data_IF_847433503919
#
_entry.id   IF_847433503919
#
_cell.length_a   1.000
_cell.length_b   1.000
_cell.length_c   1.000
_cell.angle_alpha   90.00
_cell.angle_beta   90.00
_cell.angle_gamma   90.00
#
_symmetry.space_group_name_H-M   'P 1'
#
loop_
_entity.id
_entity.type
_entity.pdbx_description
1 polymer ?
#
# COMPACT_ATOMS: atom_id res chain seq x y z
N UNK A 1 68.41 -4.95 31.57
CA UNK A 1 66.97 -5.66 31.47
C UNK A 1 65.79 -5.99 32.33
N UNK A 2 64.92 -5.22 31.49
CA UNK A 2 63.57 -4.88 32.03
C UNK A 2 62.36 -5.37 30.77
N UNK A 3 61.62 -6.21 31.29
CA UNK A 3 60.71 -6.54 30.22
C UNK A 3 59.89 -5.50 29.75
N UNK A 4 59.29 -5.04 28.27
CA UNK A 4 58.28 -4.36 28.35
C UNK A 4 57.15 -5.50 27.66
N UNK A 5 56.09 -5.98 27.98
CA UNK A 5 55.17 -6.30 28.00
C UNK A 5 54.08 -5.57 27.09
N UNK A 6 54.21 -5.08 25.88
CA UNK A 6 53.00 -4.72 25.14
C UNK A 6 51.96 -5.88 24.70
N UNK A 7 50.67 -6.13 25.63
CA UNK A 7 49.66 -6.88 24.99
C UNK A 7 49.00 -5.87 23.66
N UNK A 8 48.99 -6.78 22.58
CA UNK A 8 48.53 -6.31 21.14
C UNK A 8 47.14 -6.72 21.09
N UNK A 9 46.58 -5.95 21.67
CA UNK A 9 45.14 -6.13 21.13
C UNK A 9 44.66 -5.85 19.59
N UNK A 10 44.67 -7.51 19.17
CA UNK A 10 43.99 -7.58 17.61
C UNK A 10 42.70 -7.66 17.52
N UNK A 11 42.54 -6.28 17.29
CA UNK A 11 40.83 -5.88 16.65
C UNK A 11 40.85 -6.94 15.44
N UNK A 12 39.86 -8.12 15.76
CA UNK A 12 38.92 -8.70 14.88
C UNK A 12 38.18 -7.78 14.09
N UNK A 13 38.35 -7.53 13.15
CA UNK A 13 37.47 -6.56 12.40
C UNK A 13 36.42 -8.10 11.57
N UNK A 14 35.32 -8.29 12.36
CA UNK A 14 34.37 -9.31 11.97
C UNK A 14 33.84 -8.27 10.32
N UNK A 15 34.15 -8.96 9.45
CA UNK A 15 33.98 -8.78 8.48
C UNK A 15 31.88 -9.68 8.10
N UNK A 16 31.24 -9.19 8.81
CA UNK A 16 29.71 -9.01 8.25
C UNK A 16 29.71 -9.17 6.97
N UNK A 17 29.82 -10.44 6.09
CA UNK A 17 29.24 -10.93 5.25
C UNK A 17 28.24 -10.52 5.18
N UNK A 18 27.63 -9.51 5.13
CA UNK A 18 25.95 -9.10 4.38
C UNK A 18 26.15 -9.25 2.67
N UNK A 19 25.21 -10.36 2.64
CA UNK A 19 25.11 -11.17 1.04
C UNK A 19 24.96 -9.94 0.05
N UNK A 20 25.87 -10.05 -0.54
CA UNK A 20 26.49 -8.81 -1.62
C UNK A 20 25.40 -8.79 -2.63
N UNK A 21 24.36 -7.89 -2.86
CA UNK A 21 23.39 -8.16 -3.38
C UNK A 21 24.24 -7.79 -5.24
N UNK A 22 23.75 -8.33 -6.06
CA UNK A 22 24.44 -8.74 -7.77
C UNK A 22 24.19 -7.49 -8.53
N UNK A 23 25.15 -6.68 -8.29
CA UNK A 23 25.18 -5.17 -8.86
C UNK A 23 24.67 -5.80 -10.16
N UNK A 24 23.73 -4.59 -10.83
CA UNK A 24 23.25 -4.87 -12.69
C UNK A 24 23.70 -3.55 -13.24
N UNK A 25 23.85 -2.42 -12.91
CA UNK A 25 24.21 -1.23 -13.17
C UNK A 25 24.53 -0.38 -12.47
N UNK A 26 25.28 1.06 -12.54
CA UNK A 26 26.13 1.66 -12.02
C UNK A 26 25.39 3.26 -12.51
N UNK A 27 24.79 4.11 -12.29
CA UNK A 27 24.52 5.41 -12.59
C UNK A 27 25.26 6.45 -11.45
N UNK A 28 26.27 6.80 -11.87
CA UNK A 28 27.17 7.83 -11.42
C UNK A 28 27.34 7.74 -9.55
N UNK A 29 27.94 6.45 -9.50
CA UNK A 29 27.92 5.92 -8.26
C UNK A 29 26.93 5.59 -7.59
N UNK A 30 25.74 5.48 -8.17
CA UNK A 30 24.60 4.44 -7.48
C UNK A 30 24.28 3.48 -8.08
N UNK A 31 24.84 2.37 -7.32
CA UNK A 31 24.39 0.69 -7.87
C UNK A 31 23.04 0.29 -7.37
N UNK A 32 22.54 -0.02 -9.03
CA UNK A 32 21.37 -0.59 -9.02
C UNK A 32 21.54 -1.77 -9.09
N UNK A 33 21.10 -2.71 -8.23
CA UNK A 33 20.97 -4.02 -7.66
C UNK A 33 20.31 -5.04 -8.38
N UNK A 34 20.11 -6.58 -8.11
CA UNK A 34 19.33 -7.54 -8.35
C UNK A 34 17.84 -7.49 -7.61
N UNK A 35 18.48 -6.69 -6.34
CA UNK A 35 17.24 -6.47 -5.09
C UNK A 35 16.16 -5.49 -5.98
N UNK A 36 17.21 -4.25 -6.23
CA UNK A 36 16.23 -3.10 -6.69
C UNK A 36 15.73 -3.53 -8.03
N UNK A 37 15.75 -4.69 -8.91
CA UNK A 37 15.49 -4.86 -9.76
C UNK A 37 14.09 -5.68 -9.93
N UNK A 38 14.07 -6.73 -8.63
CA UNK A 38 13.46 -7.95 -8.55
C UNK A 38 12.03 -6.90 -7.24
N UNK A 39 12.70 -5.91 -6.84
CA UNK A 39 10.89 -5.37 -5.25
C UNK A 39 10.69 -4.24 -7.05
N UNK A 40 11.47 -3.77 -7.96
CA UNK A 40 10.58 -2.88 -9.41
C UNK A 40 9.66 -3.94 -9.82
N UNK A 41 9.54 -5.22 -10.03
CA UNK A 41 9.10 -6.44 -10.81
C UNK A 41 7.74 -6.49 -10.11
N UNK A 42 7.89 -6.73 -8.88
CA UNK A 42 7.03 -7.31 -7.72
C UNK A 42 5.90 -5.86 -7.25
N UNK A 43 6.43 -5.05 -7.60
CA UNK A 43 5.22 -3.61 -7.78
C UNK A 43 4.69 -3.75 -8.54
N UNK A 44 4.45 -4.50 -9.89
CA UNK A 44 4.08 -4.21 -10.72
C UNK A 44 2.50 -4.77 -10.79
N UNK A 45 1.21 -4.71 -11.44
CA UNK A 45 0.17 -5.09 -11.54
C UNK A 45 0.34 -6.73 -11.43
N UNK A 46 0.13 -7.93 -11.07
CA UNK A 46 0.03 -9.25 -11.09
C UNK A 46 -0.24 -9.84 -12.52
N UNK A 47 -0.73 -9.48 -13.26
CA UNK A 47 -0.44 -9.60 -14.94
C UNK A 47 0.50 -9.62 -15.29
N UNK A 48 1.74 -9.03 -14.65
CA UNK A 48 3.04 -8.95 -15.64
C UNK A 48 3.78 -9.85 -14.28
N UNK A 49 3.61 -10.85 -13.34
CA UNK A 49 4.27 -11.32 -12.40
C UNK A 49 4.70 -12.96 -13.62
N UNK A 50 4.06 -13.17 -14.30
CA UNK A 50 4.62 -13.99 -14.83
C UNK A 50 6.05 -14.08 -15.97
N UNK A 51 5.83 -12.55 -15.97
CA UNK A 51 7.32 -11.91 -16.69
C UNK A 51 8.45 -11.64 -15.99
N UNK A 52 7.83 -12.29 -14.70
CA UNK A 52 9.26 -11.83 -13.54
C UNK A 52 10.77 -12.84 -13.76
N UNK A 53 10.99 -13.73 -14.64
CA UNK A 53 12.17 -14.41 -15.29
C UNK A 53 12.22 -14.30 -16.94
N UNK A 54 12.00 -13.65 -17.47
CA UNK A 54 11.91 -13.37 -18.63
C UNK A 54 13.03 -12.95 -18.87
N UNK A 55 14.05 -12.90 -19.86
CA UNK A 55 15.04 -12.25 -19.56
C UNK A 55 15.04 -10.83 -20.42
N UNK A 56 14.63 -10.92 -21.27
CA UNK A 56 14.28 -9.78 -22.20
C UNK A 56 13.07 -8.60 -21.53
N UNK A 57 12.09 -9.27 -20.63
CA UNK A 57 11.67 -8.21 -19.96
C UNK A 57 12.54 -7.86 -18.63
N UNK A 58 13.20 -8.21 -17.84
CA UNK A 58 13.99 -8.32 -16.97
C UNK A 58 15.19 -6.91 -17.71
N UNK A 59 15.89 -7.24 -18.69
CA UNK A 59 16.53 -6.11 -19.46
C UNK A 59 15.45 -4.83 -19.41
N UNK A 60 14.88 -4.69 -19.85
CA UNK A 60 13.93 -3.79 -20.30
C UNK A 60 13.47 -2.88 -18.74
N UNK A 61 13.37 -3.60 -17.80
CA UNK A 61 12.99 -3.24 -16.65
C UNK A 61 14.31 -2.50 -16.07
N UNK A 62 15.97 -3.09 -16.20
CA UNK A 62 16.55 -2.71 -15.81
C UNK A 62 16.97 -1.58 -16.53
N UNK A 63 16.87 -1.14 -17.52
CA UNK A 63 17.38 -0.21 -18.37
C UNK A 63 15.69 1.28 -18.42
N UNK A 64 15.04 0.92 -17.26
CA UNK A 64 13.69 1.72 -17.29
C UNK A 64 14.27 2.47 -15.33
N UNK A 65 14.85 1.33 -14.54
CA UNK A 65 15.20 1.76 -13.73
C UNK A 65 16.62 2.72 -13.87
N UNK A 66 17.32 3.12 -14.56
CA UNK A 66 18.62 3.40 -14.88
C UNK A 66 17.92 4.90 -15.53
N UNK A 67 17.24 4.74 -16.26
CA UNK A 67 16.65 6.27 -17.12
C UNK A 67 15.84 6.75 -15.80
N UNK A 68 15.14 5.87 -14.75
CA UNK A 68 14.40 6.68 -13.78
C UNK A 68 15.51 7.39 -12.79
N UNK A 69 16.67 6.89 -12.68
CA UNK A 69 18.10 7.33 -11.76
C UNK A 69 18.60 8.13 -12.25
N UNK A 70 18.98 8.04 -13.42
CA UNK A 70 19.24 9.32 -14.79
C UNK A 70 18.53 10.51 -14.67
N UNK A 71 17.12 10.38 -14.08
CA UNK A 71 15.89 11.63 -14.02
C UNK A 71 16.35 12.19 -12.98
N UNK A 72 15.46 11.25 -11.75
CA UNK A 72 16.04 11.88 -10.19
C UNK A 72 17.12 12.70 -10.36
N UNK A 73 18.55 12.06 -10.87
CA UNK A 73 19.34 13.18 -10.14
C UNK A 73 19.92 14.07 -11.09
N UNK A 74 19.61 14.43 -12.19
CA UNK A 74 18.81 15.32 -12.62
C UNK A 74 17.99 16.80 -12.35
N UNK A 75 16.79 16.23 -11.40
CA UNK A 75 15.43 16.79 -10.72
C UNK A 75 16.37 16.95 -9.32
N UNK A 76 17.25 16.58 -8.87
CA UNK A 76 18.42 16.92 -7.67
C UNK A 76 18.99 17.98 -7.96
N UNK A 77 19.84 18.07 -9.02
CA UNK A 77 20.93 19.04 -9.63
C UNK A 77 19.95 20.21 -10.07
N UNK A 78 18.66 20.06 -10.45
CA UNK A 78 17.90 21.23 -10.73
C UNK A 78 17.31 21.41 -9.18
N UNK A 79 17.13 21.29 -8.40
CA UNK A 79 16.87 21.67 -6.98
C UNK A 79 15.40 21.81 -6.37
N UNK A 80 14.97 20.55 -7.77
CA UNK A 80 13.26 20.44 -7.39
C UNK A 80 12.78 19.99 -6.31
N UNK A 81 13.54 18.92 -5.40
CA UNK A 81 12.76 19.11 -4.30
C UNK A 81 12.82 20.21 -3.41
N UNK A 82 13.43 20.90 -3.33
CA UNK A 82 13.51 21.78 -2.83
C UNK A 82 11.93 23.13 -3.47
N UNK A 83 11.86 23.03 -4.50
CA UNK A 83 10.42 23.06 -5.00
C UNK A 83 9.07 23.69 -4.11
N UNK A 84 8.31 24.86 -3.84
CA UNK A 84 7.27 24.80 -2.88
C UNK A 84 6.30 23.94 -2.89
N UNK A 85 5.97 24.17 -4.17
CA UNK A 85 4.71 23.18 -4.94
C UNK A 85 5.03 21.89 -4.50
N UNK A 86 6.22 21.34 -5.32
CA UNK A 86 6.81 19.85 -4.54
C UNK A 86 7.31 19.27 -3.36
N UNK A 87 7.55 20.33 -2.38
CA UNK A 87 7.21 20.47 -0.72
C UNK A 87 5.77 20.14 -0.24
N UNK A 88 4.68 21.11 -0.78
CA UNK A 88 3.53 21.05 -0.31
C UNK A 88 3.02 19.89 -0.94
N UNK A 89 3.28 19.12 -1.66
CA UNK A 89 2.83 17.68 -2.42
C UNK A 89 3.18 16.54 -1.37
N UNK A 90 4.39 16.64 -1.27
CA UNK A 90 4.99 16.04 -0.88
C UNK A 90 4.96 15.76 1.16
N UNK A 91 4.52 17.07 1.25
CA UNK A 91 3.39 16.81 2.89
C UNK A 91 2.45 15.87 2.66
N UNK A 92 1.45 16.28 1.64
CA UNK A 92 0.20 16.36 1.64
C UNK A 92 0.03 14.50 1.15
N UNK A 93 1.25 14.13 0.56
CA UNK A 93 1.39 12.33 0.25
C UNK A 93 1.77 11.73 1.52
N UNK A 94 2.54 12.10 2.40
CA UNK A 94 3.44 11.96 3.67
C UNK A 94 2.44 11.69 4.64
N UNK A 95 1.53 12.92 4.80
CA UNK A 95 0.45 12.64 5.66
C UNK A 95 -1.21 11.70 5.22
N UNK A 96 -1.37 11.49 3.80
CA UNK A 96 -1.95 10.42 3.95
C UNK A 96 -1.50 9.25 4.23
N UNK A 97 -0.43 9.00 3.36
CA UNK A 97 0.52 7.12 4.29
C UNK A 97 0.90 6.70 5.58
N UNK A 98 0.99 8.29 6.27
CA UNK A 98 0.83 7.73 8.08
C UNK A 98 -0.35 7.51 8.68
N UNK A 99 -1.68 8.50 8.13
CA UNK A 99 -2.90 8.04 8.68
C UNK A 99 -3.53 6.51 7.67
N UNK A 100 -3.24 6.19 6.80
CA UNK A 100 -3.08 5.05 6.56
C UNK A 100 -2.86 3.81 7.32
N UNK A 101 -1.54 3.92 7.14
CA UNK A 101 -0.67 3.32 7.94
C UNK A 101 -1.03 3.10 9.49
N UNK A 102 -1.49 4.41 9.88
CA UNK A 102 -1.89 4.50 11.47
C UNK A 102 -3.55 3.41 11.19
N UNK A 103 -3.99 3.55 10.57
CA UNK A 103 -5.69 2.62 10.39
C UNK A 103 -5.36 1.28 10.41
N UNK A 104 -4.42 1.07 9.81
CA UNK A 104 -3.75 -0.48 9.27
C UNK A 104 -3.39 -1.02 10.32
N UNK A 105 -2.72 0.09 11.45
CA UNK A 105 -1.73 -0.77 12.75
C UNK A 105 -2.77 -0.82 13.93
N UNK A 106 -3.89 -0.07 13.76
CA UNK A 106 -4.12 0.32 15.30
C UNK A 106 -6.22 0.01 14.87
N UNK A 107 -6.55 0.14 13.55
CA UNK A 107 -7.96 -0.06 13.24
C UNK A 107 -8.40 -1.52 13.00
N UNK A 108 -8.98 -2.80 13.81
CA UNK A 108 -9.11 -3.81 12.86
C UNK A 108 -10.98 -4.37 13.47
N UNK A 109 -11.47 -4.11 12.47
CA UNK A 109 -12.79 -4.37 12.01
C UNK A 109 -12.60 -5.82 12.44
N UNK A 110 -14.00 -6.13 13.11
CA UNK A 110 -14.40 -7.62 13.46
C UNK A 110 -14.93 -8.51 12.18
N UNK A 111 -14.57 -9.68 12.19
CA UNK A 111 -14.86 -10.62 11.75
C UNK A 111 -16.51 -10.65 11.11
N UNK A 112 -16.94 -10.61 9.81
CA UNK A 112 -18.04 -10.21 9.17
C UNK A 112 -18.42 -11.63 8.80
N UNK A 113 -19.45 -12.05 8.95
CA UNK A 113 -20.08 -12.96 8.47
C UNK A 113 -21.60 -13.03 8.07
N UNK A 114 -21.69 -13.51 7.01
CA UNK A 114 -23.50 -13.29 5.87
C UNK A 114 -23.71 -14.17 6.07
N UNK A 115 -25.00 -14.66 6.55
CA UNK A 115 -26.05 -16.00 6.52
C UNK A 115 -26.83 -15.90 5.36
N UNK A 116 -27.37 -16.98 4.64
CA UNK A 116 -28.06 -17.63 3.16
C UNK A 116 -29.26 -16.86 3.88
N UNK A 117 -29.75 -16.92 4.84
CA UNK A 117 -30.87 -16.35 5.42
C UNK A 117 -31.23 -14.76 5.05
N UNK A 118 -29.63 -13.72 5.18
CA UNK A 118 -30.18 -12.67 4.85
C UNK A 118 -29.88 -12.38 3.17
N UNK A 119 -28.94 -13.41 2.77
CA UNK A 119 -28.86 -13.38 1.38
C UNK A 119 -30.43 -13.71 0.93
N UNK A 120 -31.24 -14.80 1.14
CA UNK A 120 -32.43 -14.58 0.39
C UNK A 120 -33.00 -13.33 1.00
N UNK A 121 -33.03 -12.55 2.05
CA UNK A 121 -34.38 -11.39 2.11
C UNK A 121 -33.55 -10.37 1.59
N UNK A 122 -32.57 -10.04 1.07
CA UNK A 122 -31.79 -8.95 0.02
C UNK A 122 -32.13 -9.41 -1.08
N UNK A 123 -32.20 -10.96 -2.05
CA UNK A 123 -32.88 -11.03 -2.74
C UNK A 123 -34.54 -10.97 -2.81
N UNK A 124 -35.16 -11.31 -1.83
CA UNK A 124 -36.79 -10.94 -1.88
C UNK A 124 -36.71 -9.37 -2.21
N UNK A 125 -36.04 -8.82 -1.53
CA UNK A 125 -36.53 -7.34 -0.92
C UNK A 125 -36.17 -6.52 -2.71
N UNK A 126 -35.40 -6.87 -3.32
CA UNK A 126 -34.34 -6.59 -4.40
C UNK A 126 -34.75 -7.52 -5.43
N UNK A 127 -35.53 -7.94 -6.05
CA UNK A 127 -36.36 -9.26 -7.15
C UNK A 127 -36.03 -8.48 -8.18
N UNK A 128 -36.38 -7.26 -8.46
CA UNK A 128 -35.94 -6.35 -9.64
C UNK A 128 -34.59 -6.28 -10.45
N UNK A 129 -33.96 -6.63 -9.34
CA UNK A 129 -31.96 -6.35 -9.84
C UNK A 129 -31.90 -7.77 -10.31
N UNK A 130 -32.45 -9.00 -10.13
CA UNK A 130 -31.88 -10.13 -10.57
C UNK A 130 -32.96 -10.32 -11.84
N UNK A 131 -33.64 -9.60 -12.67
CA UNK A 131 -33.94 -10.47 -13.78
C UNK A 131 -33.01 -10.54 -15.18
N UNK A 132 -33.48 -11.63 -15.75
CA UNK A 132 -32.54 -11.77 -17.13
C UNK A 132 -32.92 -10.52 -18.59
N UNK A 133 -32.03 -10.94 -19.44
CA UNK A 133 -32.41 -9.89 -20.17
C UNK A 133 -33.98 -9.45 -20.73
N UNK A 134 -34.58 -10.62 -20.57
CA UNK A 134 -36.30 -10.59 -20.97
C UNK A 134 -36.71 -10.47 -20.07
N UNK A 135 -36.68 -10.07 -18.65
CA UNK A 135 -37.79 -9.57 -17.57
C UNK A 135 -37.97 -10.38 -16.84
N UNK A 136 -37.38 -11.78 -17.45
CA UNK A 136 -37.57 -13.34 -16.19
C UNK A 136 -37.05 -13.15 -15.23
N UNK A 137 -37.65 -13.62 -14.02
CA UNK A 137 -37.00 -13.34 -12.61
C UNK A 137 -36.06 -14.43 -12.23
N UNK A 138 -34.80 -14.56 -11.75
CA UNK A 138 -33.15 -15.28 -12.11
C UNK A 138 -33.74 -16.04 -10.39
N UNK A 139 -33.59 -17.17 -10.50
CA UNK A 139 -33.81 -18.10 -9.59
C UNK A 139 -33.05 -17.72 -8.05
N UNK A 140 -33.10 -17.65 -6.73
CA UNK A 140 -31.98 -17.47 -5.84
C UNK A 140 -31.00 -18.25 -5.88
N UNK A 141 -30.89 -19.36 -6.04
CA UNK A 141 -29.61 -20.16 -6.31
C UNK A 141 -28.64 -19.85 -6.92
N UNK A 142 -29.08 -19.28 -8.02
CA UNK A 142 -28.25 -18.78 -9.10
C UNK A 142 -27.44 -17.45 -8.90
N UNK A 143 -27.82 -16.86 -7.86
CA UNK A 143 -27.43 -15.32 -7.19
C UNK A 143 -27.29 -15.79 -6.22
N UNK A 144 -27.21 -16.82 -5.49
CA UNK A 144 -26.63 -16.71 -3.81
C UNK A 144 -25.28 -16.41 -3.63
N UNK A 145 -24.54 -16.94 -4.42
CA UNK A 145 -22.92 -16.37 -4.10
C UNK A 145 -22.74 -15.18 -4.40
N UNK A 146 -23.35 -14.81 -5.74
CA UNK A 146 -23.24 -13.24 -5.67
C UNK A 146 -23.47 -12.40 -4.52
N UNK A 147 -24.79 -12.38 -4.16
CA UNK A 147 -26.02 -11.67 -2.98
C UNK A 147 -24.80 -11.88 -1.70
N UNK A 148 -24.31 -13.09 -1.65
CA UNK A 148 -23.71 -13.52 -0.38
C UNK A 148 -22.39 -12.76 -0.10
N UNK A 149 -21.27 -12.69 -1.32
CA UNK A 149 -20.47 -11.96 -1.57
C UNK A 149 -20.44 -10.16 -1.23
N UNK A 150 -21.48 -9.49 -2.38
CA UNK A 150 -21.48 -8.18 -2.00
C UNK A 150 -21.57 -7.98 -0.40
N UNK A 151 -22.61 -8.62 0.00
CA UNK A 151 -23.65 -8.05 1.75
C UNK A 151 -22.25 -8.43 2.27
N UNK A 152 -21.37 -9.56 2.28
CA UNK A 152 -20.46 -9.60 2.97
C UNK A 152 -19.04 -8.68 2.98
N UNK A 153 -19.09 -7.76 1.58
CA UNK A 153 -18.35 -6.54 1.13
C UNK A 153 -18.76 -5.64 1.79
N UNK A 154 -20.62 -5.08 1.77
CA UNK A 154 -20.74 -4.51 2.14
C UNK A 154 -20.62 -3.85 3.92
N UNK A 155 -20.81 -4.90 4.39
CA UNK A 155 -20.38 -5.12 5.83
C UNK A 155 -19.48 -5.05 6.23
N UNK A 156 -18.58 -5.46 5.92
CA UNK A 156 -17.21 -5.11 5.82
C UNK A 156 -17.18 -3.80 5.70
N UNK A 157 -17.00 -3.40 4.94
CA UNK A 157 -17.06 -2.27 4.89
C UNK A 157 -17.29 -1.14 6.17
N UNK A 158 -19.04 -1.21 6.02
CA UNK A 158 -19.02 -0.63 7.41
C UNK A 158 -18.55 -1.04 8.68
N UNK A 159 -18.12 -2.09 8.47
CA UNK A 159 -17.73 -2.80 9.74
C UNK A 159 -16.45 -1.88 10.08
N UNK A 160 -15.20 -1.66 8.87
CA UNK A 160 -14.46 -0.86 9.07
C UNK A 160 -14.56 0.43 9.07
N UNK A 161 -15.86 0.79 8.54
CA UNK A 161 -16.11 2.68 8.67
C UNK A 161 -16.20 2.50 10.29
N UNK A 162 -17.01 2.00 10.38
CA UNK A 162 -16.90 2.05 12.47
C UNK A 162 -16.75 2.09 12.83
N UNK A 163 -15.39 1.13 12.96
CA UNK A 163 -14.12 0.86 13.80
C UNK A 163 -13.18 2.35 13.35
N UNK A 164 -13.25 2.81 12.45
CA UNK A 164 -12.26 3.66 12.25
C UNK A 164 -13.22 5.38 12.99
N UNK A 165 -14.29 5.22 12.92
CA UNK A 165 -15.43 6.00 13.54
C UNK A 165 -15.02 6.26 14.80
N UNK A 166 -15.09 4.77 15.75
CA UNK A 166 -14.92 4.86 17.15
C UNK A 166 -13.49 4.62 17.37
N UNK A 167 -12.42 4.80 16.74
CA UNK A 167 -10.70 5.19 17.00
C UNK A 167 -10.81 6.66 16.65
N UNK A 168 -11.59 7.66 16.05
CA UNK A 168 -11.59 8.64 15.82
C UNK A 168 -11.87 9.44 16.88
N UNK A 169 -13.02 9.38 17.05
CA UNK A 169 -13.72 9.27 18.90
C UNK A 169 -12.91 9.49 19.86
N UNK A 170 -12.11 8.25 20.02
CA UNK A 170 -11.64 7.76 21.34
C UNK A 170 -10.05 8.98 21.16
N UNK A 171 -9.81 8.82 19.91
CA UNK A 171 -8.61 10.06 19.62
C UNK A 171 -9.25 11.70 19.80
N UNK A 172 -10.45 12.30 19.81
CA UNK A 172 -11.34 13.27 20.06
C UNK A 172 -11.43 13.42 21.90
N UNK A 173 -11.60 12.15 22.29
CA UNK A 173 -12.06 12.48 23.91
C UNK A 173 -10.28 12.87 24.64
N UNK A 174 -8.93 12.88 23.70
CA UNK A 174 -8.06 13.42 24.19
C UNK A 174 -7.76 14.51 23.49
N UNK A 175 -8.16 14.84 22.80
CA UNK A 175 -7.66 16.38 21.53
C UNK A 175 -8.64 17.35 21.81
N UNK A 176 -8.09 18.61 21.56
CA UNK A 176 -8.59 20.10 21.88
C UNK A 176 -8.72 20.37 20.26
N UNK A 177 -10.45 19.71 19.72
CA UNK A 177 -10.52 20.03 18.40
C UNK A 177 -11.40 21.42 18.36
N UNK A 178 -11.10 22.11 17.31
CA UNK A 178 -12.11 23.49 17.46
C UNK A 178 -12.28 23.54 16.05
N UNK A 179 -13.89 23.06 15.27
CA UNK A 179 -14.06 23.37 13.80
C UNK A 179 -14.63 24.87 13.79
N UNK A 180 -14.23 25.61 12.99
CA UNK A 180 -14.85 26.80 12.55
C UNK A 180 -15.87 26.33 11.69
N UNK A 181 -17.28 26.92 11.84
CA UNK A 181 -17.85 27.03 10.97
C UNK A 181 -17.89 26.28 9.37
N UNK A 182 -18.93 25.27 9.74
CA UNK A 182 -19.57 25.35 8.21
C UNK A 182 -20.41 25.80 8.21
N UNK A 183 -20.51 26.61 7.03
CA UNK A 183 -21.75 27.18 6.64
C UNK A 183 -22.95 26.14 5.89
N UNK A 184 -24.08 25.87 6.76
CA UNK A 184 -24.83 24.62 5.92
C UNK A 184 -25.68 25.60 5.43
N UNK A 185 -25.47 25.13 3.94
CA UNK A 185 -25.98 25.27 2.78
C UNK A 185 -27.76 24.75 3.38
N UNK A 186 -28.63 25.33 4.02
CA UNK A 186 -30.11 24.93 4.14
C UNK A 186 -30.76 25.49 2.98
N UNK A 187 -31.29 24.94 1.91
CA UNK A 187 -32.36 25.28 1.58
C UNK A 187 -33.31 23.61 0.86
#
# INVERSE_FOLDING_TARGET
MKKLTVALLTLVVATSSAASAKVLAEVNGKKITDKDLNAAIDSLPPQYHTLKNNPTFRKRMLENLVKEELLYQEALKEGLENDPAFKRRLEQIKKRLLVQYLLSKHVKPPKVEVTKKEAKAFYEKNKKMFTDATGKQVPFSAVEPFIMENLKRQKEQEALNRAVENYVKNLEAHAKVKIYGSSGSAK
#
